data_IF_067111237224
#
_entry.id   IF_067111237224
#
_cell.length_a   1.000
_cell.length_b   1.000
_cell.length_c   1.000
_cell.angle_alpha   90.00
_cell.angle_beta   90.00
_cell.angle_gamma   90.00
#
_symmetry.space_group_name_H-M   'P 1'
#
loop_
_entity.id
_entity.type
_entity.pdbx_description
1 polymer ?
#
# COMPACT_ATOMS: atom_id res chain seq x y z
N UNK A 1 28.38 20.86 18.17
CA UNK A 1 28.32 20.35 17.06
C UNK A 1 27.47 19.37 16.34
N UNK A 2 26.13 19.91 15.68
CA UNK A 2 25.32 18.68 15.25
C UNK A 2 24.89 18.75 13.39
N UNK A 3 25.07 17.59 12.76
CA UNK A 3 24.93 17.65 11.58
C UNK A 3 25.82 18.58 10.45
N UNK A 4 27.10 19.31 11.13
CA UNK A 4 28.13 20.09 10.39
C UNK A 4 27.64 21.29 10.95
N UNK A 5 26.92 21.90 11.67
CA UNK A 5 26.62 23.18 12.36
C UNK A 5 26.91 23.45 13.96
N UNK A 6 27.15 24.91 14.41
CA UNK A 6 27.76 25.16 15.62
C UNK A 6 26.05 25.44 16.19
N UNK A 7 25.35 25.12 17.52
CA UNK A 7 24.36 25.39 18.02
C UNK A 7 24.95 25.86 19.56
N UNK A 8 23.59 26.33 20.19
CA UNK A 8 23.43 26.91 21.58
C UNK A 8 23.21 25.17 22.51
N UNK A 9 23.93 24.64 23.08
CA UNK A 9 23.34 23.53 24.33
C UNK A 9 22.39 24.65 24.93
N UNK A 10 22.64 25.21 25.80
CA UNK A 10 21.67 26.66 26.52
C UNK A 10 20.78 27.57 26.04
N UNK A 11 20.38 27.08 24.74
CA UNK A 11 19.57 28.13 23.98
C UNK A 11 19.32 29.68 24.21
N UNK A 12 20.93 30.05 24.92
CA UNK A 12 20.77 31.78 25.68
C UNK A 12 22.44 32.30 24.08
N UNK A 13 23.04 31.35 23.67
CA UNK A 13 24.06 32.28 22.95
C UNK A 13 23.38 32.63 21.83
N UNK A 14 22.90 33.55 21.72
CA UNK A 14 22.01 34.58 20.24
C UNK A 14 23.03 34.35 19.25
N UNK A 15 24.49 33.92 19.34
CA UNK A 15 25.56 33.55 17.75
C UNK A 15 24.82 32.36 17.06
N UNK A 16 24.30 31.39 18.36
CA UNK A 16 23.71 29.98 17.43
C UNK A 16 22.45 29.75 17.80
N UNK A 17 21.55 28.72 17.15
CA UNK A 17 20.18 28.27 16.99
C UNK A 17 19.79 27.35 18.06
N UNK A 18 18.85 27.04 18.77
CA UNK A 18 18.93 26.60 20.34
C UNK A 18 19.47 24.88 19.97
N UNK A 19 19.97 24.13 20.41
CA UNK A 19 20.69 22.69 20.40
C UNK A 19 19.17 21.91 20.14
N UNK A 20 17.93 22.31 20.48
CA UNK A 20 16.87 21.50 20.64
C UNK A 20 15.95 21.41 19.17
N UNK A 21 16.53 22.28 18.23
CA UNK A 21 16.16 21.97 17.12
C UNK A 21 16.75 20.90 16.28
N UNK A 22 17.56 20.40 16.78
CA UNK A 22 18.22 19.38 16.15
C UNK A 22 17.44 17.80 17.04
N UNK A 23 16.60 17.90 17.77
CA UNK A 23 15.32 17.19 18.17
C UNK A 23 15.79 15.82 18.84
N UNK A 24 16.74 16.05 19.90
CA UNK A 24 17.67 15.45 20.84
C UNK A 24 16.54 14.50 21.54
N UNK A 25 16.03 13.18 21.56
CA UNK A 25 15.23 12.83 21.88
C UNK A 25 13.95 12.18 21.13
N UNK A 26 14.00 12.83 19.93
CA UNK A 26 12.37 12.61 19.10
C UNK A 26 13.41 11.17 18.17
N UNK A 27 12.49 10.22 17.55
CA UNK A 27 12.54 9.53 17.11
C UNK A 27 13.17 9.40 15.51
N UNK A 28 12.88 10.87 15.18
CA UNK A 28 13.67 11.19 13.44
C UNK A 28 14.84 12.27 14.05
N UNK A 29 14.72 12.71 15.50
CA UNK A 29 15.84 13.53 15.55
C UNK A 29 17.50 13.45 15.72
N UNK A 30 18.59 14.00 16.08
CA UNK A 30 19.63 13.88 16.45
C UNK A 30 19.74 12.23 17.31
N UNK A 31 20.81 11.05 17.35
CA UNK A 31 20.57 10.45 17.79
C UNK A 31 19.40 9.43 18.19
N UNK A 32 18.60 9.85 17.34
CA UNK A 32 16.68 9.36 16.76
C UNK A 32 17.38 8.04 16.11
N UNK A 33 16.13 6.92 16.22
CA UNK A 33 16.46 5.31 15.62
C UNK A 33 17.16 5.47 14.21
N UNK A 34 16.78 5.99 13.56
CA UNK A 34 17.32 6.24 12.31
C UNK A 34 18.91 7.20 11.75
N UNK A 35 19.11 8.08 12.97
CA UNK A 35 20.04 8.80 12.95
C UNK A 35 21.54 8.48 13.88
N UNK A 36 22.54 8.30 12.90
CA UNK A 36 23.70 7.75 13.82
C UNK A 36 25.35 9.09 13.65
N UNK A 37 24.68 9.91 13.65
CA UNK A 37 24.81 11.51 13.75
C UNK A 37 25.40 11.38 15.95
N UNK A 38 26.19 11.45 15.79
CA UNK A 38 26.61 12.02 17.39
C UNK A 38 26.58 14.03 17.37
N UNK A 39 26.91 14.28 18.32
CA UNK A 39 27.08 15.60 18.33
C UNK A 39 28.40 15.73 19.37
N UNK A 40 29.37 16.66 19.34
CA UNK A 40 30.75 17.07 20.66
C UNK A 40 30.34 18.50 20.43
N UNK A 41 30.81 18.58 21.70
CA UNK A 41 31.53 20.06 22.44
C UNK A 41 32.07 20.64 21.18
N UNK A 42 31.93 21.79 20.97
CA UNK A 42 32.39 22.70 20.12
C UNK A 42 33.28 24.01 21.15
N UNK A 43 34.23 24.86 20.53
CA UNK A 43 34.96 25.81 20.72
C UNK A 43 33.83 27.26 20.76
N UNK A 44 32.35 26.74 19.56
CA UNK A 44 32.12 27.91 19.72
C UNK A 44 32.65 28.55 18.15
N UNK A 45 33.74 28.83 17.78
CA UNK A 45 34.41 29.29 17.05
C UNK A 45 35.10 28.68 15.80
N UNK A 46 35.32 27.46 15.31
CA UNK A 46 36.00 26.66 14.85
C UNK A 46 34.82 25.72 14.23
N UNK A 47 34.52 25.91 13.23
CA UNK A 47 33.64 24.71 12.43
C UNK A 47 34.69 24.02 11.35
N UNK A 48 34.89 22.63 11.63
CA UNK A 48 35.66 21.87 10.97
C UNK A 48 34.72 21.53 9.81
N UNK A 49 33.31 21.60 9.98
CA UNK A 49 32.40 21.00 8.25
C UNK A 49 31.98 22.58 7.67
N UNK A 50 32.60 23.95 7.96
CA UNK A 50 31.92 24.77 7.37
C UNK A 50 32.18 24.72 5.83
N UNK A 51 33.03 24.13 5.31
CA UNK A 51 33.12 23.78 3.97
C UNK A 51 32.23 22.75 3.01
N UNK A 52 31.99 22.11 3.82
CA UNK A 52 31.02 21.11 3.22
C UNK A 52 29.18 21.97 2.96
N UNK A 53 29.29 21.53 1.65
CA UNK A 53 28.02 22.30 0.86
C UNK A 53 26.46 21.22 1.36
N UNK A 54 25.87 21.62 2.21
CA UNK A 54 24.99 21.06 2.99
C UNK A 54 23.45 20.70 1.51
N UNK A 55 23.86 21.48 0.87
CA UNK A 55 22.40 21.11 -0.51
C UNK A 55 23.17 19.80 -1.30
N UNK A 56 24.33 19.94 -1.57
CA UNK A 56 25.44 18.67 -2.23
C UNK A 56 25.01 17.31 -1.58
N UNK A 57 24.88 17.48 -0.34
CA UNK A 57 24.82 16.56 0.91
C UNK A 57 23.56 16.37 0.52
N UNK A 58 22.52 17.02 0.59
CA UNK A 58 21.22 16.65 0.48
C UNK A 58 20.65 15.97 -0.43
N UNK A 59 21.36 16.15 -1.68
CA UNK A 59 20.58 15.57 -3.21
C UNK A 59 21.65 14.36 -2.93
N UNK A 60 23.04 14.36 -2.52
CA UNK A 60 23.39 12.67 -1.96
C UNK A 60 22.52 11.96 -1.46
N UNK A 61 22.27 12.53 -0.42
CA UNK A 61 21.28 11.56 0.44
C UNK A 61 19.19 11.22 -0.38
N UNK A 62 19.37 11.99 -0.76
CA UNK A 62 17.66 11.87 -1.78
C UNK A 62 18.19 10.99 -2.72
N UNK A 63 19.24 10.81 -3.49
CA UNK A 63 19.44 9.53 -4.34
C UNK A 63 19.70 8.51 -3.94
N UNK A 64 20.65 8.32 -2.71
CA UNK A 64 20.97 7.07 -2.01
C UNK A 64 19.60 6.95 -1.36
N UNK A 65 18.28 7.46 -1.09
CA UNK A 65 17.05 7.12 -0.11
C UNK A 65 16.49 6.39 -1.79
N UNK A 66 16.41 7.10 -2.98
CA UNK A 66 15.45 6.47 -4.25
C UNK A 66 16.31 5.35 -4.46
N UNK A 67 17.71 5.33 -4.54
CA UNK A 67 18.32 3.94 -4.66
C UNK A 67 18.36 3.00 -3.89
N UNK A 68 17.60 3.12 -2.47
CA UNK A 68 17.63 1.77 -1.62
C UNK A 68 15.87 1.34 -2.15
N UNK A 69 14.99 2.47 -1.76
CA UNK A 69 13.44 2.08 -3.06
C UNK A 69 13.26 1.11 -4.17
N UNK A 70 14.49 1.56 -4.84
CA UNK A 70 14.74 0.83 -5.97
C UNK A 70 15.16 -0.80 -5.53
N UNK A 71 16.05 -1.08 -4.63
CA UNK A 71 16.93 -2.00 -4.01
C UNK A 71 15.43 -2.57 -3.58
N UNK A 72 14.58 -1.74 -2.68
CA UNK A 72 13.64 -2.54 -2.45
C UNK A 72 12.55 -3.50 -3.45
N UNK A 73 12.18 -2.51 -3.47
CA UNK A 73 11.09 -3.18 -4.96
C UNK A 73 11.45 -4.47 -5.78
N UNK A 74 13.25 -4.67 -6.36
CA UNK A 74 13.77 -5.79 -6.54
C UNK A 74 13.58 -6.66 -5.51
N UNK A 75 14.12 -6.77 -4.45
CA UNK A 75 13.79 -7.43 -3.37
C UNK A 75 12.59 -8.30 -3.19
N UNK A 76 11.56 -7.33 -3.34
CA UNK A 76 10.03 -7.12 -3.04
C UNK A 76 9.38 -8.24 -4.24
N UNK A 77 10.11 -8.21 -5.68
CA UNK A 77 9.48 -8.74 -6.62
C UNK A 77 10.10 -9.88 -6.71
N UNK A 78 11.60 -10.40 -6.37
CA UNK A 78 12.05 -11.38 -6.46
C UNK A 78 11.15 -12.51 -4.90
N UNK A 79 10.98 -12.15 -4.29
CA UNK A 79 10.00 -12.86 -3.15
C UNK A 79 8.99 -13.13 -3.60
N UNK A 80 8.49 -12.39 -4.49
CA UNK A 80 6.97 -12.91 -5.49
C UNK A 80 7.20 -13.63 -6.61
N UNK A 81 8.03 -13.75 -6.99
CA UNK A 81 8.31 -14.70 -8.09
C UNK A 81 9.19 -16.26 -7.48
N UNK A 82 10.23 -16.24 -6.64
CA UNK A 82 10.11 -17.34 -5.66
C UNK A 82 8.85 -18.21 -5.13
N UNK A 83 7.52 -17.11 -4.69
CA UNK A 83 6.47 -17.72 -3.81
C UNK A 83 5.58 -18.08 -5.31
N UNK A 84 5.37 -17.59 -6.19
CA UNK A 84 4.40 -17.94 -7.51
C UNK A 84 4.99 -19.17 -7.85
N UNK A 85 6.55 -19.52 -7.75
CA UNK A 85 7.62 -20.78 -9.14
C UNK A 85 7.19 -22.04 -7.46
N UNK A 86 6.71 -21.31 -6.17
CA UNK A 86 6.72 -22.54 -5.38
C UNK A 86 5.57 -23.48 -5.74
N UNK A 87 4.36 -22.47 -5.56
CA UNK A 87 3.28 -22.25 -5.71
C UNK A 87 2.64 -23.37 -6.89
N UNK A 88 3.35 -22.62 -7.95
CA UNK A 88 3.10 -23.39 -9.51
C UNK A 88 3.70 -24.92 -9.56
N UNK A 89 4.88 -25.16 -8.27
CA UNK A 89 5.41 -26.43 -8.77
C UNK A 89 4.60 -26.94 -7.71
N UNK A 90 3.74 -26.96 -6.78
CA UNK A 90 2.92 -27.68 -5.83
C UNK A 90 1.43 -27.84 -6.08
N UNK A 91 0.70 -26.87 -7.80
CA UNK A 91 -0.03 -26.70 -7.97
C UNK A 91 -0.25 -28.41 -8.85
N UNK A 92 -1.44 -29.31 -8.22
CA UNK A 92 -1.99 -30.51 -8.81
C UNK A 92 -2.74 -30.26 -9.84
N UNK A 93 -3.67 -29.24 -9.97
CA UNK A 93 -4.95 -28.84 -10.78
C UNK A 93 -4.07 -28.31 -12.25
N UNK A 94 -4.17 -28.87 -13.51
CA UNK A 94 -3.90 -28.07 -14.40
C UNK A 94 -4.27 -26.68 -14.78
N UNK A 95 -5.15 -26.43 -14.58
CA UNK A 95 -5.84 -25.05 -14.87
C UNK A 95 -5.11 -23.93 -13.95
N UNK A 96 -5.06 -24.36 -12.82
CA UNK A 96 -4.17 -23.59 -11.45
C UNK A 96 -2.85 -23.08 -11.63
N UNK A 97 -2.37 -24.67 -12.34
CA UNK A 97 -0.70 -24.47 -12.64
C UNK A 97 -0.74 -23.86 -13.91
N UNK A 98 -1.07 -23.41 -14.86
CA UNK A 98 -0.97 -22.94 -16.03
C UNK A 98 -1.30 -21.52 -15.92
N UNK A 99 -2.57 -20.91 -14.91
CA UNK A 99 -2.50 -19.59 -14.59
C UNK A 99 -1.45 -19.06 -13.60
N UNK A 100 -0.89 -20.23 -12.57
CA UNK A 100 0.42 -19.87 -12.12
C UNK A 100 1.85 -19.18 -12.95
N UNK A 101 1.92 -20.51 -13.83
CA UNK A 101 2.62 -20.23 -14.89
C UNK A 101 2.85 -18.94 -15.76
N UNK A 102 1.56 -18.39 -16.00
CA UNK A 102 1.44 -17.04 -16.84
C UNK A 102 1.97 -15.97 -15.95
N UNK A 103 1.27 -15.80 -14.38
CA UNK A 103 1.77 -15.36 -13.65
C UNK A 103 3.57 -14.98 -13.20
N UNK A 104 3.96 -15.90 -13.23
CA UNK A 104 5.16 -16.31 -13.22
C UNK A 104 5.91 -15.76 -14.18
N UNK A 105 5.75 -15.70 -15.41
CA UNK A 105 5.95 -15.06 -16.84
C UNK A 105 5.71 -13.58 -16.45
N UNK A 106 4.87 -13.21 -16.00
CA UNK A 106 4.83 -11.68 -15.82
C UNK A 106 5.38 -10.59 -14.70
N UNK A 107 5.30 -11.78 -13.56
CA UNK A 107 6.23 -11.22 -12.79
C UNK A 107 8.18 -11.09 -13.04
N UNK A 108 8.31 -12.29 -13.58
CA UNK A 108 9.68 -12.29 -14.04
C UNK A 108 9.78 -11.42 -15.00
N UNK A 109 9.10 -10.50 -15.61
CA UNK A 109 9.35 -9.67 -17.01
C UNK A 109 9.29 -8.34 -16.00
N UNK A 110 8.42 -8.34 -15.31
CA UNK A 110 8.48 -6.76 -14.14
C UNK A 110 9.98 -6.86 -13.20
N UNK A 111 10.47 -7.76 -12.93
CA UNK A 111 11.41 -8.10 -12.45
C UNK A 111 12.72 -7.77 -13.15
N UNK A 112 12.72 -8.01 -14.54
CA UNK A 112 13.71 -7.58 -15.67
C UNK A 112 13.70 -6.11 -15.61
N UNK A 113 11.85 -5.18 -15.94
CA UNK A 113 12.09 -3.82 -16.01
C UNK A 113 12.84 -3.48 -15.08
N UNK A 114 12.05 -4.02 -13.38
CA UNK A 114 12.69 -3.06 -12.50
C UNK A 114 14.06 -3.34 -12.20
N UNK A 115 15.08 -4.44 -12.53
CA UNK A 115 16.45 -4.50 -12.91
C UNK A 115 17.21 -3.71 -13.49
N UNK A 116 16.73 -3.27 -14.62
CA UNK A 116 16.99 -2.56 -15.79
C UNK A 116 17.33 -1.07 -15.25
N UNK A 117 15.59 -0.62 -14.68
CA UNK A 117 15.40 0.75 -14.26
C UNK A 117 16.32 0.95 -12.91
N UNK A 118 16.84 0.41 -12.02
CA UNK A 118 17.71 0.16 -11.28
C UNK A 118 19.10 0.44 -11.57
N UNK A 119 19.18 -0.18 -12.51
CA UNK A 119 20.39 0.21 -13.49
C UNK A 119 20.74 1.27 -14.07
N UNK A 120 19.61 1.66 -14.70
CA UNK A 120 19.95 3.00 -15.64
C UNK A 120 19.81 4.02 -14.49
N UNK A 121 19.05 3.89 -13.34
CA UNK A 121 19.13 5.02 -12.25
C UNK A 121 20.20 5.67 -11.30
N UNK A 122 21.38 4.22 -11.31
CA UNK A 122 22.52 4.48 -10.88
C UNK A 122 23.75 5.10 -11.60
N UNK A 123 23.55 4.40 -12.86
CA UNK A 123 24.32 5.18 -14.13
C UNK A 123 24.30 6.76 -14.09
N UNK A 124 22.78 7.10 -14.43
CA UNK A 124 22.37 8.22 -14.48
C UNK A 124 22.99 9.19 -13.36
N UNK A 125 23.03 8.95 -12.14
CA UNK A 125 23.25 9.53 -10.95
C UNK A 125 24.59 9.33 -10.60
N UNK A 126 25.87 8.67 -10.80
CA UNK A 126 27.43 8.18 -10.60
C UNK A 126 27.02 7.23 -9.92
N UNK A 127 26.07 7.09 -9.00
CA UNK A 127 26.00 5.77 -7.93
C UNK A 127 26.10 4.62 -8.58
N UNK A 128 26.96 3.75 -6.99
CA UNK A 128 27.67 2.07 -7.74
C UNK A 128 26.80 1.35 -7.33
N UNK A 129 25.79 0.63 -8.57
CA UNK A 129 25.01 -0.88 -8.04
C UNK A 129 25.62 -1.40 -6.62
N UNK A 130 24.65 -1.70 -6.16
CA UNK A 130 25.39 -2.87 -4.43
C UNK A 130 24.34 -4.02 -5.09
N UNK A 131 24.94 -4.69 -5.59
CA UNK A 131 24.42 -6.03 -5.64
C UNK A 131 23.88 -6.70 -4.27
N UNK A 132 25.13 -6.27 -3.37
CA UNK A 132 24.92 -7.56 -2.20
C UNK A 132 23.60 -6.65 -1.33
N UNK A 133 22.75 -5.68 -1.29
CA UNK A 133 21.75 -5.40 -1.23
C UNK A 133 20.68 -6.14 -1.84
N UNK A 134 21.03 -6.57 -2.94
CA UNK A 134 19.66 -6.94 -4.16
C UNK A 134 19.60 -8.44 -3.75
N UNK A 135 20.05 -9.27 -2.92
CA UNK A 135 20.24 -10.60 -2.61
C UNK A 135 18.97 -10.88 -1.37
N UNK A 136 18.03 -11.80 -1.47
CA UNK A 136 17.76 -12.14 -0.83
C UNK A 136 17.25 -13.82 -0.80
N UNK A 137 17.13 -14.39 0.80
CA UNK A 137 17.19 -15.91 1.04
C UNK A 137 16.56 -16.95 -0.38
N UNK A 138 17.47 -17.76 -0.49
CA UNK A 138 16.88 -18.99 -1.54
C UNK A 138 16.96 -18.43 -3.55
N UNK A 139 17.57 -17.41 -3.59
CA UNK A 139 17.45 -16.64 -5.10
C UNK A 139 18.94 -16.48 -5.36
N UNK A 140 18.86 -17.55 -6.27
CA UNK A 140 20.63 -17.85 -6.63
C UNK A 140 20.27 -17.81 -7.61
N UNK A 141 21.79 -18.27 -8.92
CA UNK A 141 21.76 -17.91 -10.15
C UNK A 141 20.83 -18.76 -10.98
N UNK A 142 19.94 -19.67 -10.82
CA UNK A 142 19.33 -20.57 -11.12
C UNK A 142 18.08 -19.97 -11.26
N UNK A 143 17.85 -19.52 -10.35
CA UNK A 143 16.51 -18.78 -10.15
C UNK A 143 16.29 -17.63 -11.32
N UNK A 144 17.78 -17.07 -11.11
CA UNK A 144 17.72 -15.87 -11.89
C UNK A 144 17.68 -15.83 -13.35
N UNK A 145 18.18 -17.62 -13.63
CA UNK A 145 18.11 -17.97 -15.00
C UNK A 145 16.81 -17.95 -15.45
N UNK A 146 16.42 -18.63 -14.73
CA UNK A 146 14.57 -19.30 -15.19
C UNK A 146 13.75 -18.32 -14.93
N UNK A 147 13.95 -17.32 -14.26
CA UNK A 147 12.98 -15.78 -14.15
C UNK A 147 13.45 -15.36 -15.90
N UNK A 148 14.69 -15.22 -16.19
CA UNK A 148 15.32 -14.67 -17.13
C UNK A 148 14.45 -14.91 -18.76
N UNK A 149 14.49 -16.53 -18.79
CA UNK A 149 13.75 -16.91 -19.61
C UNK A 149 12.56 -17.00 -19.61
N UNK A 150 11.44 -16.96 -18.32
CA UNK A 150 10.14 -16.98 -18.41
C UNK A 150 9.89 -15.35 -19.12
N UNK A 151 10.74 -14.57 -18.53
CA UNK A 151 10.03 -13.11 -18.74
C UNK A 151 10.52 -13.01 -20.19
N UNK A 152 11.51 -13.80 -21.30
CA UNK A 152 11.73 -13.05 -22.76
C UNK A 152 10.42 -14.48 -23.37
N UNK A 153 10.24 -15.31 -22.67
CA UNK A 153 8.74 -15.90 -23.62
C UNK A 153 7.42 -15.28 -23.49
N UNK A 154 7.46 -14.22 -22.13
CA UNK A 154 6.25 -12.97 -22.40
C UNK A 154 6.42 -12.25 -23.05
N UNK A 155 7.50 -11.56 -23.37
CA UNK A 155 7.48 -10.36 -24.20
C UNK A 155 7.78 -11.22 -25.70
N UNK A 156 7.92 -11.96 -26.01
CA UNK A 156 7.77 -13.03 -27.24
C UNK A 156 5.99 -13.23 -27.50
N UNK A 157 5.41 -13.71 -26.48
CA UNK A 157 4.15 -14.03 -26.90
C UNK A 157 3.27 -12.68 -26.93
N UNK A 158 3.54 -11.67 -26.20
CA UNK A 158 3.15 -10.90 -26.70
C UNK A 158 3.03 -9.36 -27.49
N UNK A 159 4.34 -9.69 -28.24
CA UNK A 159 4.49 -9.71 -29.80
C UNK A 159 3.85 -10.50 -30.48
N UNK A 160 3.06 -11.14 -30.65
CA UNK A 160 2.70 -12.40 -31.68
C UNK A 160 1.24 -11.88 -31.63
N UNK A 161 0.49 -11.93 -30.38
CA UNK A 161 -1.19 -11.53 -30.84
C UNK A 161 -1.67 -9.97 -30.96
N UNK A 162 -2.05 -9.99 -32.61
CA UNK A 162 -3.32 -9.05 -32.37
C UNK A 162 -4.57 -8.82 -31.49
N UNK A 163 -4.65 -7.68 -30.84
CA UNK A 163 -5.72 -7.46 -30.03
C UNK A 163 -6.76 -7.68 -30.56
N UNK A 164 -8.04 -8.53 -30.48
CA UNK A 164 -9.44 -8.48 -30.43
C UNK A 164 -9.78 -8.95 -29.23
N UNK A 165 -10.87 -8.13 -28.83
CA UNK A 165 -12.37 -7.37 -27.89
C UNK A 165 -13.00 -9.12 -27.32
N UNK A 166 -12.90 -9.80 -26.33
CA UNK A 166 -14.25 -10.87 -26.25
C UNK A 166 -15.65 -9.90 -25.96
N UNK A 167 -15.80 -11.12 -26.57
CA UNK A 167 -17.77 -10.43 -26.50
C UNK A 167 -18.12 -10.82 -25.17
N UNK A 168 -18.90 -10.15 -24.41
CA UNK A 168 -19.25 -10.97 -23.01
C UNK A 168 -21.23 -10.47 -23.47
N UNK A 169 -21.84 -11.51 -23.80
CA UNK A 169 -23.20 -11.58 -23.77
C UNK A 169 -23.43 -13.18 -22.97
N UNK A 170 -24.10 -13.04 -22.24
CA UNK A 170 -24.94 -13.90 -21.51
C UNK A 170 -24.23 -14.63 -20.73
N UNK A 171 -23.77 -14.61 -19.48
CA UNK A 171 -24.48 -15.83 -18.18
C UNK A 171 -25.48 -14.77 -17.34
N UNK A 172 -26.66 -14.80 -17.01
CA UNK A 172 -26.91 -14.21 -15.36
C UNK A 172 -27.20 -15.36 -15.14
N UNK A 173 -25.91 -15.48 -13.57
CA UNK A 173 -26.56 -16.01 -12.47
C UNK A 173 -26.87 -15.15 -11.73
N UNK A 174 -27.90 -15.29 -11.24
CA UNK A 174 -28.42 -14.47 -9.55
C UNK A 174 -27.50 -14.78 -8.87
N UNK A 175 -26.79 -13.68 -8.39
CA UNK A 175 -25.39 -13.95 -7.21
C UNK A 175 -26.57 -13.81 -5.71
N UNK A 176 -27.02 -14.58 -4.79
CA UNK A 176 -27.56 -14.39 -3.77
C UNK A 176 -26.59 -13.92 -2.54
N UNK A 177 -26.65 -13.11 -2.22
CA UNK A 177 -25.67 -12.32 -0.78
C UNK A 177 -24.51 -13.47 0.44
N UNK A 178 -24.40 -15.10 -0.27
CA UNK A 178 -23.74 -15.56 0.85
C UNK A 178 -22.22 -15.63 0.47
N UNK A 179 -21.52 -15.40 -0.55
CA UNK A 179 -20.63 -15.81 -0.91
C UNK A 179 -19.06 -15.89 -0.09
N UNK A 180 -18.49 -14.31 0.35
CA UNK A 180 -17.49 -14.00 0.51
C UNK A 180 -17.91 -13.98 2.54
N UNK A 181 -18.59 -14.49 3.08
CA UNK A 181 -19.00 -14.37 4.96
C UNK A 181 -18.05 -12.94 5.29
N UNK A 182 -18.39 -11.97 4.97
CA UNK A 182 -18.11 -10.60 5.21
C UNK A 182 -18.26 -10.27 6.38
N UNK A 183 -19.16 -11.04 7.23
CA UNK A 183 -19.53 -9.78 8.42
C UNK A 183 -18.96 -10.93 9.57
N UNK A 184 -18.59 -11.63 9.64
CA UNK A 184 -17.46 -12.60 10.59
C UNK A 184 -16.84 -11.18 11.44
N UNK A 185 -17.46 -11.34 12.90
CA UNK A 185 -16.61 -9.95 13.64
C UNK A 185 -15.16 -10.96 14.05
N UNK A 186 -14.88 -9.60 14.17
CA UNK A 186 -13.30 -10.46 14.92
C UNK A 186 -13.74 -11.23 16.46
N UNK A 187 -14.87 -10.92 17.44
CA UNK A 187 -15.51 -11.82 18.43
C UNK A 187 -15.84 -12.82 18.03
N UNK A 188 -15.64 -13.53 16.78
CA UNK A 188 -15.95 -15.25 16.38
C UNK A 188 -14.37 -15.71 16.52
N UNK A 189 -13.34 -14.79 16.30
CA UNK A 189 -11.72 -15.22 16.08
C UNK A 189 -11.25 -15.79 17.59
N UNK A 190 -11.89 -14.88 18.93
CA UNK A 190 -11.50 -15.35 20.45
C UNK A 190 -11.40 -16.56 20.65
N UNK A 191 -9.56 -16.97 20.98
CA UNK A 191 -10.21 -18.51 21.83
C UNK A 191 -10.60 -18.32 23.42
N UNK A 192 -10.00 -19.87 23.81
CA UNK A 192 -11.29 -19.88 25.28
C UNK A 192 -10.89 -19.14 26.25
N UNK A 193 -9.87 -18.25 26.29
CA UNK A 193 -9.00 -17.41 27.32
C UNK A 193 -9.76 -15.85 26.94
N UNK A 194 -10.36 -15.75 25.61
CA UNK A 194 -10.38 -14.30 25.32
C UNK A 194 -9.56 -14.03 24.26
N UNK A 195 -8.66 -14.41 24.11
CA UNK A 195 -7.78 -13.85 23.15
C UNK A 195 -8.08 -13.43 21.65
N UNK A 196 -7.43 -12.50 21.00
CA UNK A 196 -7.87 -12.90 19.46
C UNK A 196 -6.58 -13.68 18.97
N UNK A 197 -7.56 -15.06 18.49
CA UNK A 197 -7.04 -16.13 17.42
C UNK A 197 -6.54 -15.55 16.13
N UNK A 198 -5.72 -14.56 15.66
CA UNK A 198 -4.91 -14.12 14.46
C UNK A 198 -4.75 -15.38 13.55
N UNK A 199 -4.64 -16.15 13.64
CA UNK A 199 -4.10 -17.56 12.76
C UNK A 199 -5.22 -18.40 12.61
N UNK A 200 -6.32 -18.08 13.23
CA UNK A 200 -7.85 -18.56 13.16
C UNK A 200 -8.16 -17.45 11.89
N UNK A 201 -8.00 -16.26 12.37
CA UNK A 201 -8.49 -15.36 11.16
C UNK A 201 -8.03 -15.45 10.30
N UNK A 202 -6.48 -15.26 9.79
CA UNK A 202 -6.21 -15.80 9.06
C UNK A 202 -6.31 -16.96 7.60
N UNK A 203 -6.83 -17.71 9.01
CA UNK A 203 -7.28 -19.10 7.84
C UNK A 203 -7.90 -19.22 7.71
N UNK A 204 -8.84 -18.09 8.01
CA UNK A 204 -10.63 -18.13 7.69
C UNK A 204 -10.30 -17.18 5.94
N UNK A 205 -9.67 -16.28 6.40
CA UNK A 205 -9.41 -14.92 5.11
C UNK A 205 -8.28 -15.39 3.80
N UNK A 206 -7.80 -16.60 4.08
CA UNK A 206 -7.11 -17.18 2.96
C UNK A 206 -8.67 -18.31 1.89
N UNK A 207 -9.05 -18.92 3.10
CA UNK A 207 -10.40 -19.37 2.00
C UNK A 207 -11.25 -18.09 1.01
N UNK A 208 -11.32 -16.89 1.56
CA UNK A 208 -12.09 -15.90 0.77
C UNK A 208 -10.95 -15.78 -0.44
N UNK A 209 -9.90 -15.69 -0.14
CA UNK A 209 -8.56 -15.43 -1.58
C UNK A 209 -8.79 -16.25 -2.66
N UNK A 210 -9.86 -17.32 -2.73
CA UNK A 210 -10.20 -18.13 -3.32
C UNK A 210 -11.09 -17.46 -4.40
N UNK A 211 -12.16 -16.72 -3.84
CA UNK A 211 -12.81 -16.41 -4.43
C UNK A 211 -12.74 -14.91 -4.92
N UNK A 212 -11.79 -14.11 -4.88
CA UNK A 212 -11.34 -12.97 -5.29
C UNK A 212 -11.59 -12.92 -6.86
N UNK A 213 -12.16 -11.38 -7.52
CA UNK A 213 -12.24 -11.62 -8.48
C UNK A 213 -10.96 -11.63 -9.19
N UNK A 214 -10.54 -12.05 -10.33
CA UNK A 214 -9.29 -12.42 -10.93
C UNK A 214 -8.19 -11.63 -11.46
N UNK A 215 -8.91 -10.22 -11.56
CA UNK A 215 -8.39 -8.74 -11.47
C UNK A 215 -7.62 -8.35 -10.35
N UNK A 216 -8.46 -8.59 -9.17
CA UNK A 216 -7.75 -8.19 -7.73
C UNK A 216 -6.95 -9.07 -7.25
N UNK A 217 -7.48 -10.61 -7.55
CA UNK A 217 -6.69 -11.73 -6.90
C UNK A 217 -4.98 -11.67 -6.19
N UNK A 218 -4.34 -11.53 -7.67
CA UNK A 218 -2.83 -11.61 -7.21
C UNK A 218 -2.23 -10.50 -6.43
N UNK A 219 -3.02 -8.92 -6.65
CA UNK A 219 -2.51 -8.26 -5.89
C UNK A 219 -2.71 -8.57 -4.26
N UNK A 220 -3.60 -8.69 -3.95
CA UNK A 220 -4.16 -8.77 -2.49
C UNK A 220 -3.76 -10.04 -1.82
N UNK A 221 -3.97 -11.51 -3.00
CA UNK A 221 -3.19 -12.71 -2.23
C UNK A 221 -1.53 -12.49 -1.98
N UNK A 222 -0.70 -11.61 -2.98
CA UNK A 222 0.87 -11.11 -2.90
C UNK A 222 0.77 -10.08 -1.71
N UNK A 223 -0.01 -9.59 -1.42
CA UNK A 223 -0.46 -8.38 -0.64
C UNK A 223 -0.16 -9.06 1.28
N UNK A 224 -0.83 -9.95 0.85
CA UNK A 224 -1.63 -11.03 2.34
C UNK A 224 -0.04 -11.60 2.87
N UNK A 225 0.62 -12.61 1.62
CA UNK A 225 1.40 -13.66 1.68
C UNK A 225 2.73 -12.91 2.09
N UNK A 226 2.57 -11.68 2.00
CA UNK A 226 4.30 -11.27 1.71
C UNK A 226 4.06 -9.78 3.09
N UNK A 227 2.76 -9.69 4.00
CA UNK A 227 2.88 -8.70 5.52
C UNK A 227 2.92 -9.58 6.48
N UNK A 228 3.54 -8.90 7.34
CA UNK A 228 3.49 -9.53 8.25
C UNK A 228 2.14 -9.09 9.15
N UNK A 229 1.81 -9.23 10.32
CA UNK A 229 0.49 -8.87 11.27
C UNK A 229 1.54 -9.31 12.41
N UNK A 230 1.36 -8.11 13.47
CA UNK A 230 1.40 -7.38 14.48
C UNK A 230 0.62 -7.07 15.35
N UNK A 231 0.60 -7.45 16.70
CA UNK A 231 -0.19 -7.07 17.97
C UNK A 231 0.23 -5.76 18.25
N UNK A 232 -0.64 -5.06 18.61
CA UNK A 232 0.08 -3.43 18.78
C UNK A 232 -0.99 -2.58 19.89
N UNK A 233 -1.25 -2.70 21.20
CA UNK A 233 -2.14 -2.60 21.93
C UNK A 233 -2.00 -0.95 21.95
N UNK A 234 -1.01 -0.04 20.92
CA UNK A 234 -0.54 1.49 21.52
C UNK A 234 -1.17 2.01 20.38
N UNK A 235 -1.50 1.37 19.21
CA UNK A 235 -2.65 1.86 18.25
C UNK A 235 -3.97 2.42 18.83
N UNK A 236 -4.56 3.61 17.86
CA UNK A 236 -5.69 4.01 18.54
C UNK A 236 -6.71 3.46 17.21
N UNK A 237 -6.34 2.63 16.58
CA UNK A 237 -7.78 2.11 15.59
C UNK A 237 -7.34 0.07 16.09
N UNK A 238 -8.02 -0.13 15.14
CA UNK A 238 -8.42 -1.53 15.46
C UNK A 238 -7.46 -2.13 14.74
N UNK A 239 -7.05 -1.84 13.54
CA UNK A 239 -6.31 -2.34 12.21
C UNK A 239 -5.87 -0.91 11.91
N UNK A 240 -4.76 -1.07 11.31
CA UNK A 240 -3.62 -0.20 10.62
C UNK A 240 -2.46 -0.56 9.23
N UNK A 241 -2.42 -0.35 8.86
CA UNK A 241 -1.52 -0.85 7.75
C UNK A 241 0.00 0.60 7.93
N UNK A 242 1.02 -0.28 8.74
CA UNK A 242 2.35 0.69 9.13
C UNK A 242 2.83 0.95 7.61
N UNK A 243 3.09 1.64 6.85
CA UNK A 243 3.56 2.42 6.21
C UNK A 243 5.53 1.75 6.51
N UNK A 244 5.95 2.73 7.72
CA UNK A 244 7.12 2.23 7.89
C UNK A 244 8.05 1.01 7.86
N UNK A 245 7.23 0.49 8.22
CA UNK A 245 7.51 -1.33 8.78
C UNK A 245 6.78 -1.81 7.82
N UNK A 246 6.02 -1.87 6.96
CA UNK A 246 5.53 -2.91 5.94
C UNK A 246 5.22 -3.67 6.44
N UNK A 247 3.76 -4.11 7.42
CA UNK A 247 2.70 -4.61 8.18
C UNK A 247 1.70 -4.08 8.58
N UNK A 248 0.78 -5.19 8.85
CA UNK A 248 -0.38 -4.81 9.47
C UNK A 248 -0.59 -5.15 10.59
N UNK A 249 -0.67 -4.16 11.67
CA UNK A 249 -0.82 -3.83 13.34
C UNK A 249 -2.03 -4.13 13.38
N UNK A 250 -2.60 -4.52 14.29
CA UNK A 250 -4.21 -4.39 15.16
C UNK A 250 -4.16 -4.24 16.69
N UNK A 251 -5.27 -3.93 17.29
CA UNK A 251 -4.77 -3.62 18.91
C UNK A 251 -6.26 -4.33 19.16
N UNK A 252 -6.15 -5.89 19.82
CA UNK A 252 -7.29 -6.83 20.07
C UNK A 252 -7.86 -5.64 21.46
N UNK A 253 -7.42 -4.34 22.18
CA UNK A 253 -7.85 -3.77 23.15
C UNK A 253 -8.77 -2.40 22.74
N UNK A 254 -8.77 -2.73 21.21
CA UNK A 254 -9.80 -1.35 21.22
C UNK A 254 -10.89 -1.16 21.15
N UNK A 255 -12.07 -0.76 21.37
CA UNK A 255 -12.95 -0.66 22.02
C UNK A 255 -13.99 -1.36 20.85
N UNK A 256 -14.20 -1.27 19.94
CA UNK A 256 -14.37 -1.70 19.42
C UNK A 256 -13.98 -3.21 18.12
N UNK A 257 -12.81 -3.44 18.55
CA UNK A 257 -12.06 -4.57 18.06
C UNK A 257 -13.33 -5.55 17.47
N UNK A 258 -14.13 -6.08 18.67
CA UNK A 258 -14.87 -6.77 18.41
C UNK A 258 -15.87 -7.05 17.60
N UNK A 259 -16.10 -5.90 17.37
CA UNK A 259 -17.47 -5.47 16.10
C UNK A 259 -17.28 -5.76 14.92
N UNK A 260 -16.07 -4.94 14.74
CA UNK A 260 -15.21 -5.03 13.40
C UNK A 260 -15.23 -6.47 12.29
N UNK A 261 -15.49 -6.29 11.26
CA UNK A 261 -15.33 -7.66 10.19
C UNK A 261 -13.46 -7.88 10.19
N UNK A 262 -13.59 -8.97 10.36
CA UNK A 262 -11.92 -9.42 10.13
C UNK A 262 -11.53 -9.23 8.30
N UNK A 263 -12.40 -9.89 7.48
CA UNK A 263 -11.91 -9.74 6.48
C UNK A 263 -12.06 -8.02 5.74
N UNK A 264 -13.23 -7.56 6.17
CA UNK A 264 -13.00 -5.96 5.67
C UNK A 264 -11.43 -5.50 6.43
N UNK A 265 -11.10 -5.30 7.48
CA UNK A 265 -10.50 -4.77 8.01
C UNK A 265 -9.22 -4.72 7.05
N UNK A 266 -8.97 -6.44 7.14
CA UNK A 266 -7.77 -6.75 6.53
C UNK A 266 -7.77 -6.29 4.94
N UNK A 267 -8.73 -6.61 4.48
CA UNK A 267 -8.75 -6.20 2.89
C UNK A 267 -8.30 -4.47 2.71
N UNK A 268 -9.02 -3.98 3.68
CA UNK A 268 -8.69 -2.28 3.50
C UNK A 268 -7.45 -2.29 3.84
N UNK A 269 -7.11 -2.50 4.99
CA UNK A 269 -5.08 -2.45 5.48
C UNK A 269 -4.42 -2.56 4.21
N UNK A 270 -4.31 -4.14 3.53
CA UNK A 270 -3.83 -4.69 2.41
C UNK A 270 -3.88 -3.62 1.33
N UNK A 271 -5.15 -3.05 0.72
CA UNK A 271 -5.31 -2.17 -0.26
C UNK A 271 -4.26 -0.77 0.24
N UNK A 272 -4.43 -0.77 1.38
CA UNK A 272 -3.81 0.57 1.79
C UNK A 272 -1.97 -0.08 1.74
N UNK A 273 -1.66 -0.88 1.47
CA UNK A 273 -0.37 -1.75 1.22
C UNK A 273 -0.22 -1.74 -0.30
N UNK A 274 -1.23 -2.26 -0.71
CA UNK A 274 -1.03 -2.36 -2.29
C UNK A 274 -0.89 -1.06 -2.84
N UNK A 275 -1.48 0.36 -2.66
CA UNK A 275 -1.30 1.49 -2.85
C UNK A 275 0.20 1.98 -2.58
N UNK A 276 0.31 1.77 -1.26
CA UNK A 276 1.55 2.60 -1.01
C UNK A 276 2.63 2.00 -1.85
N UNK A 277 2.87 0.62 -2.11
CA UNK A 277 3.99 -0.20 -2.82
C UNK A 277 3.64 -0.30 -4.24
N UNK A 278 2.29 -0.05 -4.61
CA UNK A 278 2.26 -0.60 -6.42
C UNK A 278 2.13 0.80 -7.28
N UNK A 279 0.80 1.31 -6.59
CA UNK A 279 -0.06 2.65 -7.27
C UNK A 279 0.71 4.03 -6.92
N UNK A 280 0.58 4.61 -5.67
CA UNK A 280 0.61 5.81 -5.02
C UNK A 280 -0.12 6.81 -5.18
N UNK A 281 -1.80 6.51 -5.10
CA UNK A 281 -2.52 7.43 -5.41
C UNK A 281 -2.57 8.43 -5.29
N UNK A 282 -2.10 8.94 -3.68
CA UNK A 282 -2.13 10.08 -3.25
C UNK A 282 -0.78 11.20 -4.58
N UNK A 283 -0.14 10.72 -5.55
CA UNK A 283 0.69 11.12 -6.22
C UNK A 283 0.49 11.38 -7.69
N UNK A 284 -0.89 10.63 -8.18
CA UNK A 284 -2.05 10.86 -8.72
C UNK A 284 -2.87 12.71 -9.56
N UNK A 285 -1.97 13.22 -9.52
CA UNK A 285 -3.14 14.96 -10.27
C UNK A 285 -4.34 14.25 -10.89
N UNK A 286 -4.51 13.03 -11.66
CA UNK A 286 -5.48 13.43 -12.63
C UNK A 286 -6.75 12.88 -11.36
N UNK A 287 -5.92 11.73 -10.48
CA UNK A 287 -6.98 11.20 -9.30
C UNK A 287 -7.38 11.88 -8.40
N UNK A 288 -6.29 12.70 -7.94
CA UNK A 288 -6.71 14.31 -6.59
C UNK A 288 -7.92 15.46 -7.11
N UNK A 289 -7.17 15.61 -8.49
CA UNK A 289 -8.46 16.42 -9.08
C UNK A 289 -9.87 16.45 -9.29
N UNK A 290 -9.87 14.85 -9.73
CA UNK A 290 -11.29 14.04 -9.38
C UNK A 290 -12.00 14.34 -8.46
N UNK A 291 -10.74 14.05 -7.32
CA UNK A 291 -11.84 14.14 -5.80
C UNK A 291 -11.95 15.48 -5.60
N UNK A 292 -11.28 16.68 -5.77
CA UNK A 292 -11.65 17.89 -5.12
C UNK A 292 -12.59 17.99 -6.29
N UNK A 293 -12.94 17.83 -7.50
CA UNK A 293 -13.83 18.57 -8.24
C UNK A 293 -15.66 17.53 -7.98
N UNK A 294 -15.46 16.96 -7.45
CA UNK A 294 -16.21 15.85 -6.72
C UNK A 294 -17.12 16.28 -5.86
N UNK A 295 -17.13 17.30 -4.62
CA UNK A 295 -17.56 17.74 -3.43
C UNK A 295 -19.18 18.64 -4.44
N UNK A 296 -19.04 19.48 -5.03
CA UNK A 296 -19.72 19.80 -5.57
C UNK A 296 -21.45 18.69 -6.02
N UNK A 297 -20.61 18.08 -6.89
CA UNK A 297 -21.66 16.63 -7.06
C UNK A 297 -21.99 15.21 -5.91
N UNK A 298 -21.44 15.74 -5.18
CA UNK A 298 -22.00 15.39 -3.49
C UNK A 298 -23.08 15.60 -3.04
N UNK A 299 -22.82 17.10 -2.80
CA UNK A 299 -23.72 18.20 -2.27
C UNK A 299 -25.16 17.83 -3.21
N UNK A 300 -24.94 17.86 -4.28
CA UNK A 300 -26.50 17.62 -5.37
C UNK A 300 -26.92 16.57 -4.74
N UNK A 301 -25.87 15.47 -4.41
CA UNK A 301 -26.67 14.51 -4.29
C UNK A 301 -26.85 13.69 -2.90
N UNK A 302 -26.57 14.44 -1.96
CA UNK A 302 -26.97 14.31 -0.01
C UNK A 302 -27.99 13.36 0.39
N UNK A 303 -29.41 13.87 -0.19
CA UNK A 303 -30.29 12.23 -0.01
C UNK A 303 -30.17 10.83 -0.49
N UNK A 304 -30.06 10.84 -1.45
CA UNK A 304 -29.69 9.51 -2.10
C UNK A 304 -28.13 8.97 -1.95
N UNK A 305 -27.30 9.74 -1.47
CA UNK A 305 -26.05 8.94 -1.14
C UNK A 305 -25.88 8.56 0.76
N UNK A 306 -26.68 9.48 1.28
CA UNK A 306 -26.82 9.28 2.62
C UNK A 306 -27.61 7.79 2.87
N UNK A 307 -29.12 8.37 2.18
CA UNK A 307 -29.53 7.13 2.04
C UNK A 307 -29.30 5.74 1.88
N UNK A 308 -28.64 5.66 0.91
CA UNK A 308 -27.82 4.76 0.46
C UNK A 308 -26.53 3.75 1.27
N UNK A 309 -25.96 5.22 1.68
CA UNK A 309 -24.53 4.69 2.84
C UNK A 309 -25.44 3.95 4.02
N UNK A 310 -26.95 4.37 4.77
CA UNK A 310 -27.10 3.45 5.62
C UNK A 310 -28.14 2.37 5.23
N UNK A 311 -28.65 2.66 4.19
CA UNK A 311 -29.68 0.98 3.96
C UNK A 311 -29.05 0.32 3.07
N UNK A 312 -27.95 0.25 2.62
CA UNK A 312 -27.41 -0.59 1.46
C UNK A 312 -25.43 -0.84 1.92
N UNK A 313 -24.62 -0.18 2.69
CA UNK A 313 -23.71 -0.25 2.81
C UNK A 313 -23.24 -0.62 4.29
N UNK A 314 -23.29 -1.94 4.04
CA UNK A 314 -23.26 -2.69 5.45
C UNK A 314 -21.83 -2.90 6.00
N UNK A 315 -20.83 -2.51 4.96
CA UNK A 315 -19.34 -2.68 5.23
C UNK A 315 -18.45 -1.36 5.52
N UNK A 316 -19.36 -0.25 5.32
CA UNK A 316 -18.74 1.24 5.22
C UNK A 316 -17.95 1.70 3.70
N UNK A 317 -17.49 0.83 2.92
CA UNK A 317 -16.65 1.34 2.43
C UNK A 317 -17.47 2.54 0.99
N UNK A 318 -17.94 2.74 1.08
CA UNK A 318 -18.99 3.28 -0.08
C UNK A 318 -19.24 4.56 0.93
N UNK A 319 -19.98 4.48 2.57
CA UNK A 319 -19.92 5.22 3.26
C UNK A 319 -18.92 6.39 3.72
N UNK A 320 -17.24 5.58 3.49
CA UNK A 320 -16.56 5.89 3.81
C UNK A 320 -15.56 7.24 2.45
N UNK A 321 -15.87 6.74 1.51
CA UNK A 321 -15.73 7.40 0.19
C UNK A 321 -16.59 8.51 0.01
N UNK A 322 -17.50 8.84 0.63
CA UNK A 322 -18.98 9.74 0.50
C UNK A 322 -18.36 10.77 1.37
N UNK A 323 -18.07 10.38 2.93
CA UNK A 323 -17.67 11.22 3.79
C UNK A 323 -16.10 11.92 3.38
N UNK A 324 -15.18 10.86 2.30
CA UNK A 324 -14.18 11.33 1.74
C UNK A 324 -14.40 12.86 1.11
N UNK A 325 -15.32 12.18 0.09
CA UNK A 325 -15.57 13.17 -1.28
C UNK A 325 -16.19 14.36 -0.44
N UNK A 326 -17.00 14.28 0.67
CA UNK A 326 -18.01 15.66 1.10
C UNK A 326 -17.36 15.92 2.14
N UNK A 327 -16.34 15.92 2.55
CA UNK A 327 -15.33 16.71 3.44
C UNK A 327 -15.87 16.12 4.77
N UNK A 328 -16.83 15.70 5.18
CA UNK A 328 -17.12 14.98 6.38
C UNK A 328 -18.92 15.26 6.80
N UNK A 329 -19.26 16.21 5.59
CA UNK A 329 -20.45 17.18 5.79
C UNK A 329 -22.12 15.97 5.33
N UNK A 330 -21.57 15.58 4.66
CA UNK A 330 -22.32 14.13 4.50
C UNK A 330 -22.50 12.99 5.82
N UNK A 331 -23.80 13.17 6.20
CA UNK A 331 -24.11 11.89 6.90
C UNK A 331 -23.82 10.48 6.81
N UNK A 332 -23.02 9.74 7.06
CA UNK A 332 -22.66 8.41 6.44
C UNK A 332 -22.42 7.36 7.49
N UNK A 333 -22.37 5.57 7.43
CA UNK A 333 -22.37 4.88 8.45
C UNK A 333 -21.11 4.68 8.73
N UNK A 334 -20.32 4.78 8.27
CA UNK A 334 -18.97 5.03 8.25
C UNK A 334 -18.26 6.56 7.99
N UNK A 335 -17.77 7.53 8.57
CA UNK A 335 -17.30 8.56 8.55
C UNK A 335 -15.52 9.11 9.16
N UNK A 336 -15.12 10.14 8.86
CA UNK A 336 -14.20 10.92 9.30
C UNK A 336 -14.17 12.68 9.65
N UNK A 337 -14.04 12.84 10.65
CA UNK A 337 -13.53 14.30 10.99
C UNK A 337 -13.18 15.14 9.79
N UNK A 338 -13.74 16.26 9.19
CA UNK A 338 -13.25 17.42 8.77
C UNK A 338 -11.59 17.65 8.42
N UNK A 339 -11.09 17.60 9.83
CA UNK A 339 -9.29 17.42 10.33
C UNK A 339 -8.54 16.42 9.46
N UNK A 340 -9.32 14.92 9.33
CA UNK A 340 -9.15 13.89 8.99
C UNK A 340 -8.67 13.98 7.94
N UNK A 341 -9.80 14.71 6.80
CA UNK A 341 -10.12 14.71 5.46
C UNK A 341 -9.05 15.93 4.61
N UNK A 342 -8.69 16.96 5.21
CA UNK A 342 -8.16 17.84 5.38
C UNK A 342 -5.95 17.89 4.80
N UNK A 343 -6.15 16.60 5.47
CA UNK A 343 -5.08 16.15 5.40
C UNK A 343 -4.01 15.92 3.98
N UNK A 344 -3.13 16.17 3.35
CA UNK A 344 -2.70 16.02 2.11
C UNK A 344 -2.73 14.27 1.43
N UNK A 345 -3.35 13.88 0.50
CA UNK A 345 -2.46 12.94 0.59
C UNK A 345 -4.25 11.53 0.73
N UNK A 346 -4.57 11.83 2.06
CA UNK A 346 -5.34 10.87 2.93
C UNK A 346 -6.85 10.86 2.10
N UNK A 347 -7.55 11.47 1.64
CA UNK A 347 -8.47 11.53 0.68
C UNK A 347 -8.25 10.54 -0.26
N UNK A 348 -6.94 10.55 -1.07
CA UNK A 348 -6.53 9.91 -2.09
C UNK A 348 -6.31 8.10 -1.69
N UNK A 349 -5.71 8.56 -0.88
CA UNK A 349 -5.06 6.74 -0.15
C UNK A 349 -6.90 6.26 0.70
N UNK A 350 -7.58 6.55 0.53
CA UNK A 350 -8.55 6.85 1.56
C UNK A 350 -9.77 5.87 0.36
N UNK A 351 -9.82 6.45 -0.94
CA UNK A 351 -11.15 6.18 -1.74
C UNK A 351 -10.34 5.36 -2.29
N UNK A 352 -8.97 5.08 -2.73
CA UNK A 352 -8.44 3.71 -3.75
C UNK A 352 -8.28 2.99 -2.96
N UNK A 353 -8.35 2.46 -1.58
CA UNK A 353 -7.97 1.39 -0.52
C UNK A 353 -9.80 1.43 -0.51
N UNK A 354 -11.00 1.85 -0.26
CA UNK A 354 -12.12 1.09 -0.08
C UNK A 354 -12.79 1.10 -1.61
N UNK A 355 -11.89 1.53 -2.91
CA UNK A 355 -12.38 0.99 -4.45
C UNK A 355 -12.13 -0.30 -4.23
N UNK A 356 -10.34 -0.63 -4.67
CA UNK A 356 -10.11 -1.59 -4.20
C UNK A 356 -10.57 -2.81 -3.43
N UNK A 357 -10.99 -2.44 -2.42
CA UNK A 357 -11.46 -3.76 -1.78
C UNK A 357 -13.08 -3.78 -1.83
N UNK A 358 -13.82 -2.74 -2.41
CA UNK A 358 -15.06 -3.36 -3.07
C UNK A 358 -14.80 -3.80 -4.42
N UNK A 359 -14.19 -3.52 -5.25
CA UNK A 359 -13.85 -4.75 -6.18
C UNK A 359 -13.33 -6.00 -5.81
N UNK A 360 -12.18 -6.45 -4.22
CA UNK A 360 -12.02 -7.47 -3.99
C UNK A 360 -12.99 -8.48 -3.75
N UNK A 361 -14.17 -7.90 -2.93
CA UNK A 361 -15.69 -8.41 -2.78
C UNK A 361 -16.31 -8.73 -4.01
N UNK A 362 -15.99 -8.02 -4.92
CA UNK A 362 -17.38 -7.84 -6.58
C UNK A 362 -18.24 -7.08 -5.90
N UNK A 363 -18.26 -6.35 -5.16
CA UNK A 363 -19.55 -5.33 -4.77
C UNK A 363 -19.60 -4.15 -6.15
N UNK A 364 -20.32 -4.93 -7.20
CA UNK A 364 -20.82 -3.70 -8.32
C UNK A 364 -22.05 -2.99 -8.10
N UNK A 365 -22.69 -3.49 -7.13
CA UNK A 365 -23.89 -2.62 -6.87
C UNK A 365 -23.26 -1.26 -6.85
N UNK A 366 -22.31 -0.89 -5.07
CA UNK A 366 -21.92 -0.03 -4.75
C UNK A 366 -20.57 0.85 -5.96
N UNK A 367 -19.83 -0.14 -6.67
CA UNK A 367 -19.07 0.23 -7.52
C UNK A 367 -19.85 0.66 -9.06
N UNK A 368 -20.88 0.50 -9.33
CA UNK A 368 -22.07 1.04 -10.17
C UNK A 368 -22.25 2.31 -10.24
N UNK A 369 -23.36 2.66 -8.54
CA UNK A 369 -23.18 3.75 -8.17
C UNK A 369 -22.31 4.72 -7.75
N UNK A 370 -20.94 4.34 -7.22
CA UNK A 370 -19.69 5.48 -7.50
C UNK A 370 -19.67 5.93 -8.99
N UNK A 371 -19.66 4.75 -10.05
CA UNK A 371 -19.29 5.34 -11.23
C UNK A 371 -20.26 6.25 -11.50
N UNK A 372 -21.59 5.68 -11.16
CA UNK A 372 -22.78 6.67 -12.01
C UNK A 372 -22.87 8.33 -11.40
N UNK A 373 -22.49 8.41 -10.37
CA UNK A 373 -21.93 9.63 -9.61
C UNK A 373 -20.83 10.28 -9.88
N UNK A 374 -19.99 9.85 -9.76
CA UNK A 374 -18.52 10.16 -9.51
C UNK A 374 -17.99 9.75 -10.56
N UNK A 375 -18.41 9.38 -11.97
CA UNK A 375 -17.48 8.92 -13.21
C UNK A 375 -15.95 9.40 -13.12
N UNK A 376 -15.83 10.67 -13.37
CA UNK A 376 -14.12 10.90 -13.23
C UNK A 376 -13.01 10.54 -12.26
N UNK A 377 -14.19 10.20 -10.89
CA UNK A 377 -13.45 9.65 -10.00
C UNK A 377 -12.89 8.01 -9.84
N UNK A 378 -14.32 7.36 -10.77
CA UNK A 378 -14.09 5.84 -11.06
C UNK A 378 -13.27 5.66 -12.04
N UNK A 379 -13.36 7.10 -13.04
CA UNK A 379 -12.63 6.71 -14.51
C UNK A 379 -10.66 6.94 -13.67
N UNK A 380 -10.03 7.92 -13.30
CA UNK A 380 -8.77 8.28 -12.77
C UNK A 380 -9.03 6.96 -11.81
N UNK A 381 -9.57 6.48 -11.03
CA UNK A 381 -8.94 4.85 -10.34
C UNK A 381 -8.37 3.60 -10.86
N UNK A 382 -9.35 3.69 -12.55
CA UNK A 382 -8.89 2.83 -13.31
C UNK A 382 -7.98 2.74 -13.70
N UNK A 383 -7.20 3.81 -14.20
CA UNK A 383 -6.15 4.42 -15.36
C UNK A 383 -5.15 4.41 -14.12
N UNK A 384 -5.17 4.67 -12.85
CA UNK A 384 -3.93 4.66 -11.94
C UNK A 384 -3.62 3.06 -11.89
N UNK A 385 -4.74 1.99 -12.02
CA UNK A 385 -4.79 1.05 -12.14
C UNK A 385 -4.12 0.30 -13.32
N UNK A 386 -4.26 0.74 -14.77
CA UNK A 386 -3.59 0.42 -15.71
C UNK A 386 -2.19 0.58 -15.31
N UNK A 387 -1.66 1.50 -15.05
CA UNK A 387 -0.36 2.11 -15.22
C UNK A 387 0.66 1.21 -14.47
N UNK A 388 0.78 -0.08 -14.15
CA UNK A 388 1.71 -0.81 -12.99
C UNK A 388 2.12 -2.22 -13.98
#
# INVERSE_FOLDING_TARGET
>A
MCGGDIYSKSGKDERFPPFSVCGQGDVQGINGANCRLSYSPGDGETNPFSDYDSEENKKAYDLSQKQRQLENRIRHTKRQVMAIKEGRDYAEHPDHKAALDEDYKKKAAKLERQNKEYKDFCEQNGLKTRQERLTIAKWDRQQAAEARGAAARYKNSRSAEPREKPDTSTVEVTVGSDIYNIEKPMSEYRDASGRFDIDKANADYEKLLTKVPEEYKMSIETAYKTTEFEENTEISSAFRYDTKRDRVVYNPEHRNFDNYSYPQAVTHELSHRIDALDYHSEKNAKFSKAIDDAYPVAMRNVGRLSEYSVNSDGDGFFSDIISALSNGDIKTMAYHSTKYWSKQGTKEKEIFANLFSMGVFDQKKHIDLINEIFPEVYEAYNEIRKDV
#
